data_IF_670955103085
#
_entry.id   IF_670955103085
#
_cell.length_a   1.000
_cell.length_b   1.000
_cell.length_c   1.000
_cell.angle_alpha   90.00
_cell.angle_beta   90.00
_cell.angle_gamma   90.00
#
_symmetry.space_group_name_H-M   'P 1'
#
loop_
_entity.id
_entity.type
_entity.pdbx_description
1 polymer ?
#
# COMPACT_ATOMS: atom_id res chain seq x y z
N UNK A 1 5.41 -10.31 -6.22
CA UNK A 1 6.64 -9.74 -5.96
C UNK A 1 8.28 -9.68 -5.98
N UNK A 2 9.08 -8.65 -5.72
CA UNK A 2 10.58 -9.19 -5.99
C UNK A 2 10.98 -9.07 -4.59
N UNK A 3 11.87 -10.28 -4.64
CA UNK A 3 12.35 -10.49 -3.86
C UNK A 3 13.01 -9.74 -2.66
N UNK A 4 13.77 -8.87 -3.22
CA UNK A 4 14.79 -7.74 -2.56
C UNK A 4 14.11 -6.49 -2.23
N UNK A 5 12.69 -6.43 -2.38
CA UNK A 5 11.70 -5.49 -1.69
C UNK A 5 11.74 -6.19 -0.28
N UNK A 6 11.07 -7.54 0.14
CA UNK A 6 10.93 -8.56 1.49
C UNK A 6 12.45 -8.38 2.12
N UNK A 7 13.84 -8.79 1.14
CA UNK A 7 14.80 -8.35 2.26
C UNK A 7 15.34 -7.20 2.22
N UNK A 8 14.86 -6.05 1.60
CA UNK A 8 15.36 -4.65 2.05
C UNK A 8 14.57 -4.43 3.40
N UNK A 9 13.04 -4.97 3.57
CA UNK A 9 12.85 -4.46 4.86
C UNK A 9 13.08 -6.02 5.88
N UNK A 10 13.33 -7.02 5.88
CA UNK A 10 13.49 -8.11 7.08
C UNK A 10 15.25 -7.40 7.31
N UNK A 11 16.02 -6.67 6.42
CA UNK A 11 17.09 -6.21 6.28
C UNK A 11 17.31 -5.02 7.34
N UNK A 12 16.14 -4.12 7.08
CA UNK A 12 16.08 -2.85 8.07
C UNK A 12 15.78 -3.05 9.40
N UNK A 13 14.67 -4.83 9.55
CA UNK A 13 14.29 -4.89 10.76
C UNK A 13 15.20 -5.31 11.68
N UNK A 14 16.40 -5.60 10.89
CA UNK A 14 18.02 -5.55 12.08
C UNK A 14 18.34 -4.77 12.42
N UNK A 15 18.45 -3.56 11.63
CA UNK A 15 18.81 -2.46 12.22
C UNK A 15 17.65 -1.56 12.91
N UNK A 16 16.46 -1.49 12.95
CA UNK A 16 15.67 -0.71 13.36
C UNK A 16 14.65 -1.22 13.50
N UNK A 17 14.27 -2.46 14.55
CA UNK A 17 13.56 -3.58 14.89
C UNK A 17 11.80 -2.70 15.05
N UNK A 18 11.16 -3.70 14.37
CA UNK A 18 9.58 -2.90 14.54
C UNK A 18 9.09 -3.13 16.35
N UNK A 19 9.68 -3.18 17.15
CA UNK A 19 8.95 -3.79 18.02
C UNK A 19 10.09 -2.81 19.16
N UNK A 20 9.09 -1.50 20.20
CA UNK A 20 9.62 -0.58 21.19
C UNK A 20 10.02 -1.65 22.08
N UNK A 21 11.45 -1.35 22.70
CA UNK A 21 11.69 -1.62 23.58
C UNK A 21 11.76 -0.55 24.83
N UNK A 22 10.64 -1.06 26.27
CA UNK A 22 10.93 -0.19 27.35
C UNK A 22 10.07 1.00 26.55
N UNK A 23 8.91 1.45 26.15
CA UNK A 23 8.41 2.33 25.22
C UNK A 23 9.25 2.92 23.57
N UNK A 24 10.55 2.75 23.59
CA UNK A 24 11.46 3.74 22.95
C UNK A 24 12.08 2.36 21.92
N UNK A 25 12.22 3.37 20.52
CA UNK A 25 12.57 3.38 19.68
C UNK A 25 14.24 2.53 19.77
N UNK A 26 14.55 1.15 18.95
CA UNK A 26 16.26 0.77 19.10
C UNK A 26 16.44 0.97 17.80
N UNK A 27 17.71 2.01 17.78
CA UNK A 27 18.61 1.77 16.22
C UNK A 27 19.68 1.02 16.68
N UNK A 28 19.75 -0.26 16.31
CA UNK A 28 20.96 -0.62 16.23
C UNK A 28 22.56 -0.58 15.29
N UNK A 29 21.88 0.23 14.14
CA UNK A 29 22.98 0.29 13.53
C UNK A 29 22.95 2.26 12.99
N UNK A 30 23.44 2.64 13.14
CA UNK A 30 23.69 4.55 12.85
C UNK A 30 23.87 4.91 11.99
N UNK A 31 25.07 3.98 11.08
CA UNK A 31 25.52 4.65 10.05
C UNK A 31 24.36 4.62 9.06
N UNK A 32 23.60 3.19 8.91
CA UNK A 32 22.58 3.29 8.11
C UNK A 32 21.70 4.39 7.61
N UNK A 33 21.13 5.38 8.46
CA UNK A 33 20.45 6.56 8.86
C UNK A 33 21.17 7.98 8.53
N UNK A 34 22.25 7.62 9.03
CA UNK A 34 23.34 8.41 9.06
C UNK A 34 23.89 9.30 7.47
N UNK A 35 24.12 7.80 6.70
CA UNK A 35 24.47 7.71 5.20
C UNK A 35 23.54 9.10 4.28
N UNK A 36 21.93 9.30 4.80
CA UNK A 36 21.11 9.86 3.73
C UNK A 36 21.01 11.28 4.32
N UNK A 37 21.33 11.63 5.98
CA UNK A 37 21.14 13.21 6.55
C UNK A 37 22.44 13.34 6.60
N UNK A 38 22.57 14.86 6.83
CA UNK A 38 23.80 15.84 6.96
C UNK A 38 23.13 16.44 8.60
N UNK A 39 23.42 16.57 9.29
CA UNK A 39 22.92 17.18 10.96
C UNK A 39 24.19 16.64 11.89
N UNK A 40 24.00 17.41 12.80
CA UNK A 40 25.16 17.43 14.05
C UNK A 40 24.80 16.54 14.96
N UNK A 41 23.03 16.42 15.10
CA UNK A 41 22.54 15.49 15.76
C UNK A 41 20.83 15.19 15.27
N UNK A 42 20.60 13.76 16.18
CA UNK A 42 19.18 13.20 15.19
C UNK A 42 18.34 12.62 16.68
N UNK A 43 17.73 13.64 16.19
CA UNK A 43 16.09 12.79 16.93
C UNK A 43 15.28 11.71 16.48
N UNK A 44 14.54 11.15 17.32
CA UNK A 44 13.78 9.97 16.47
C UNK A 44 13.18 9.98 14.92
N UNK A 45 13.02 11.32 15.16
CA UNK A 45 12.05 11.37 13.97
C UNK A 45 13.14 11.92 12.49
N UNK A 46 14.33 12.12 12.63
CA UNK A 46 15.70 12.18 11.76
C UNK A 46 15.78 10.74 11.59
N UNK A 47 16.08 9.83 12.10
CA UNK A 47 16.65 8.98 12.01
C UNK A 47 15.29 7.81 11.38
N UNK A 48 14.13 7.74 11.89
CA UNK A 48 13.01 7.22 11.07
C UNK A 48 12.70 8.39 9.44
N UNK A 49 13.63 9.44 9.53
CA UNK A 49 13.33 9.86 7.74
C UNK A 49 14.48 9.04 7.24
N UNK A 50 16.30 8.98 7.79
CA UNK A 50 17.09 8.15 7.86
C UNK A 50 16.92 7.41 6.87
N UNK A 51 15.56 6.30 7.42
CA UNK A 51 15.50 4.85 7.12
C UNK A 51 14.35 4.99 6.13
N UNK A 52 13.77 5.83 6.04
CA UNK A 52 12.63 5.67 5.25
C UNK A 52 13.60 6.23 3.66
N UNK A 53 14.25 7.42 3.71
CA UNK A 53 15.68 7.22 2.25
C UNK A 53 15.86 6.35 2.30
N UNK A 54 16.60 5.39 2.84
CA UNK A 54 17.08 4.20 2.87
C UNK A 54 16.40 3.33 1.95
N UNK A 55 15.12 3.56 2.65
CA UNK A 55 13.74 1.86 1.79
C UNK A 55 13.26 3.02 0.53
N UNK A 56 13.52 3.92 -0.17
CA UNK A 56 13.43 4.38 -0.98
C UNK A 56 14.60 4.86 -2.36
N UNK A 57 15.81 5.06 -1.41
CA UNK A 57 17.06 4.50 -2.49
C UNK A 57 17.10 3.23 -2.89
N UNK A 58 16.78 2.20 -1.71
CA UNK A 58 16.73 0.81 -2.67
C UNK A 58 15.78 0.13 -2.85
N UNK A 59 14.87 0.56 -3.10
CA UNK A 59 13.85 0.30 -4.06
C UNK A 59 13.46 1.19 -5.27
N UNK A 60 13.72 2.44 -5.32
CA UNK A 60 13.88 3.39 -6.38
C UNK A 60 15.04 3.42 -7.65
N UNK A 61 16.54 3.36 -7.01
CA UNK A 61 17.26 3.21 -7.88
C UNK A 61 17.89 1.81 -8.51
N UNK A 62 17.62 1.23 -9.44
CA UNK A 62 17.63 0.44 -10.65
C UNK A 62 18.91 -0.09 -9.85
N UNK A 63 19.61 -1.29 -9.75
CA UNK A 63 20.83 -1.92 -9.85
C UNK A 63 21.25 -2.34 -11.22
N UNK A 64 21.77 -2.73 -11.16
CA UNK A 64 22.65 -2.49 -13.19
C UNK A 64 22.27 -3.16 -13.71
N UNK A 65 21.11 -4.19 -13.71
CA UNK A 65 21.00 -5.20 -14.61
C UNK A 65 19.81 -5.91 -14.84
N UNK A 66 18.71 -4.57 -14.75
CA UNK A 66 16.94 -5.05 -15.12
C UNK A 66 16.13 -4.07 -15.56
N UNK A 67 16.20 -3.68 -17.11
CA UNK A 67 15.64 -2.75 -18.02
C UNK A 67 13.78 -2.93 -17.40
N UNK A 68 13.40 -4.23 -16.67
CA UNK A 68 11.86 -4.46 -16.86
C UNK A 68 11.75 -3.60 -15.27
N UNK A 69 12.57 -2.90 -14.57
CA UNK A 69 12.50 -2.83 -12.83
C UNK A 69 11.46 -1.55 -12.58
N UNK A 70 10.82 -0.44 -13.76
CA UNK A 70 10.54 0.62 -13.69
C UNK A 70 9.07 0.54 -12.84
N UNK A 71 8.12 -0.71 -13.39
CA UNK A 71 6.73 -0.30 -13.39
C UNK A 71 6.32 -1.50 -12.07
N UNK A 72 7.39 -2.22 -11.38
CA UNK A 72 7.21 -2.93 -10.34
C UNK A 72 7.14 -2.41 -9.15
N UNK A 73 8.47 -1.42 -9.13
CA UNK A 73 9.07 -0.76 -7.99
C UNK A 73 8.13 0.24 -7.28
N UNK A 74 7.57 1.20 -8.32
CA UNK A 74 6.00 2.04 -7.85
C UNK A 74 5.04 1.42 -7.24
N UNK A 75 5.01 0.40 -7.16
CA UNK A 75 3.81 -0.29 -6.65
C UNK A 75 4.87 -0.73 -4.91
N UNK A 76 6.02 -0.98 -4.91
CA UNK A 76 6.52 -0.96 -3.73
C UNK A 76 6.66 0.52 -2.82
N UNK A 77 6.31 1.83 -2.79
CA UNK A 77 6.16 3.06 -2.33
C UNK A 77 4.93 2.39 -1.37
N UNK A 78 3.86 1.74 -2.22
CA UNK A 78 3.19 1.83 -0.99
C UNK A 78 3.35 1.23 0.26
N UNK A 79 4.24 0.00 0.66
CA UNK A 79 4.98 -0.57 1.29
C UNK A 79 5.43 -0.11 2.39
N UNK A 80 6.53 1.31 1.96
CA UNK A 80 7.20 2.03 2.33
C UNK A 80 6.26 3.29 3.07
N UNK A 81 5.31 3.87 2.71
CA UNK A 81 4.39 4.33 3.10
C UNK A 81 4.01 3.87 4.44
N UNK A 82 3.73 2.14 4.33
CA UNK A 82 2.76 1.74 5.67
C UNK A 82 3.99 1.04 6.53
N UNK A 83 4.50 1.06 6.16
CA UNK A 83 6.37 0.78 7.32
C UNK A 83 6.22 2.40 8.07
N UNK A 84 5.87 3.43 7.22
CA UNK A 84 6.65 5.08 7.78
C UNK A 84 5.25 5.11 8.66
N UNK A 85 4.02 4.32 8.34
CA UNK A 85 2.65 4.65 9.34
C UNK A 85 2.91 3.97 10.55
N UNK A 86 3.21 2.80 10.49
CA UNK A 86 3.61 1.67 11.69
C UNK A 86 4.26 2.40 12.61
N UNK A 87 5.66 2.35 12.24
CA UNK A 87 6.54 3.34 12.83
C UNK A 87 6.58 4.53 13.60
N UNK A 88 5.44 5.71 13.11
CA UNK A 88 4.96 6.68 13.81
C UNK A 88 3.70 6.50 14.67
N UNK A 89 2.51 5.21 14.16
CA UNK A 89 1.42 4.77 15.45
C UNK A 89 2.05 4.40 16.63
N UNK A 90 3.38 3.62 16.76
CA UNK A 90 3.66 3.06 17.69
C UNK A 90 4.30 4.01 18.95
N UNK A 91 4.48 5.59 18.87
CA UNK A 91 4.49 6.75 19.71
C UNK A 91 3.69 7.64 19.62
N UNK A 92 2.99 8.56 20.54
CA UNK A 92 2.18 9.83 19.84
C UNK A 92 3.02 10.46 19.90
N UNK A 93 2.65 11.06 18.73
CA UNK A 93 3.38 12.43 17.68
C UNK A 93 2.72 13.35 17.46
N UNK A 94 2.86 14.92 18.29
CA UNK A 94 2.41 15.79 18.57
C UNK A 94 1.52 16.31 17.04
N UNK A 95 0.54 16.43 16.91
CA UNK A 95 -0.51 16.69 15.73
C UNK A 95 0.34 15.96 14.49
N UNK A 96 0.38 14.99 14.26
CA UNK A 96 0.34 13.58 13.40
C UNK A 96 -0.12 12.74 13.66
N UNK A 97 -1.88 12.86 13.35
CA UNK A 97 -2.45 11.70 12.64
C UNK A 97 -2.47 10.84 11.41
N UNK A 98 -1.69 10.89 10.18
CA UNK A 98 -1.23 10.56 9.22
C UNK A 98 -0.33 11.03 8.36
N UNK A 99 0.16 10.47 7.58
CA UNK A 99 1.13 10.38 6.31
C UNK A 99 1.34 12.23 5.67
N UNK A 100 -0.11 12.23 5.61
CA UNK A 100 0.39 14.01 5.05
C UNK A 100 0.84 15.07 6.04
N UNK A 101 0.54 15.16 7.48
CA UNK A 101 0.83 15.29 8.42
C UNK A 101 2.53 16.16 8.69
N UNK A 102 3.06 14.32 8.43
CA UNK A 102 4.05 14.10 8.48
C UNK A 102 4.92 14.70 7.21
N UNK A 103 4.56 14.38 6.33
CA UNK A 103 4.88 14.55 4.95
C UNK A 103 5.68 16.46 5.19
N UNK A 104 4.17 17.04 5.30
CA UNK A 104 4.16 18.86 5.75
C UNK A 104 5.59 19.23 6.56
N UNK A 105 5.38 18.48 7.55
CA UNK A 105 6.40 19.11 8.87
C UNK A 105 8.06 18.66 8.66
N UNK A 106 7.99 17.15 8.00
CA UNK A 106 9.48 16.69 8.19
C UNK A 106 9.78 16.38 7.02
N UNK A 107 9.21 16.05 5.77
CA UNK A 107 9.72 15.58 4.95
C UNK A 107 9.84 16.73 3.37
N UNK A 108 8.68 17.44 3.44
CA UNK A 108 8.49 18.22 2.27
C UNK A 108 9.99 19.34 2.09
N UNK A 109 10.29 19.84 3.21
CA UNK A 109 11.14 20.97 2.84
C UNK A 109 12.41 20.28 3.44
N UNK A 110 12.83 19.01 3.45
CA UNK A 110 14.10 18.10 3.81
C UNK A 110 14.60 17.95 2.57
N UNK A 111 16.12 18.50 2.33
CA UNK A 111 16.86 18.72 1.01
C UNK A 111 17.16 17.03 0.74
N UNK A 112 17.36 16.47 1.53
CA UNK A 112 17.43 14.62 0.96
C UNK A 112 16.23 14.35 -0.05
N UNK A 113 14.95 14.58 0.40
CA UNK A 113 13.89 13.74 -0.60
C UNK A 113 13.89 14.85 -1.65
N UNK A 114 14.27 15.96 -2.20
CA UNK A 114 14.60 16.48 -3.27
C UNK A 114 15.47 16.51 -4.24
N UNK A 115 17.21 15.50 -3.55
CA UNK A 115 17.48 14.95 -4.37
C UNK A 115 17.20 14.00 -5.45
N UNK A 116 17.61 14.24 -6.87
CA UNK A 116 17.40 13.53 -8.12
C UNK A 116 17.78 11.90 -7.19
N UNK A 117 16.81 11.29 -8.11
CA UNK A 117 16.75 9.38 -8.30
C UNK A 117 17.80 9.49 -9.40
N UNK A 118 19.11 8.78 -9.12
CA UNK A 118 20.25 8.30 -9.98
C UNK A 118 19.46 7.44 -11.08
N UNK A 119 19.76 7.56 -12.33
CA UNK A 119 19.00 6.22 -13.44
C UNK A 119 17.31 6.44 -13.14
N UNK A 120 16.99 6.89 -12.97
CA UNK A 120 15.34 7.11 -12.79
C UNK A 120 14.77 8.30 -13.82
N UNK A 121 14.07 7.37 -15.06
CA UNK A 121 13.36 7.72 -15.99
C UNK A 121 11.95 8.45 -15.70
N UNK A 122 11.24 7.88 -15.14
CA UNK A 122 10.10 8.71 -14.56
C UNK A 122 9.66 9.72 -13.70
N UNK A 123 10.51 9.60 -12.58
CA UNK A 123 10.71 10.25 -11.14
C UNK A 123 12.03 11.10 -11.11
N UNK A 124 11.83 12.82 -10.73
CA UNK A 124 13.27 13.45 -11.00
C UNK A 124 13.47 13.25 -9.45
N UNK A 125 12.71 13.14 -8.18
CA UNK A 125 12.95 13.12 -6.87
C UNK A 125 11.72 12.47 -6.40
N UNK A 126 12.67 11.91 -4.69
CA UNK A 126 11.86 11.42 -3.69
C UNK A 126 10.17 11.69 -3.52
N UNK A 127 10.27 13.12 -3.69
CA UNK A 127 9.07 14.26 -3.60
C UNK A 127 7.70 13.88 -4.35
N UNK A 128 8.38 13.26 -5.82
CA UNK A 128 7.46 13.58 -7.01
C UNK A 128 7.19 12.32 -6.68
N UNK A 129 8.08 11.53 -6.52
CA UNK A 129 7.17 9.61 -5.95
C UNK A 129 6.07 9.39 -4.93
N UNK A 130 6.46 10.35 -3.94
CA UNK A 130 5.47 10.63 -2.92
C UNK A 130 4.01 11.48 -3.23
N UNK A 131 4.55 12.04 -4.32
CA UNK A 131 3.36 13.03 -4.49
C UNK A 131 2.08 12.15 -5.54
N UNK A 132 2.72 11.15 -5.68
CA UNK A 132 1.97 9.96 -6.70
C UNK A 132 0.78 8.97 -6.01
N UNK A 133 1.31 9.28 -4.62
CA UNK A 133 1.17 8.43 -3.83
C UNK A 133 0.28 9.01 -2.57
N UNK A 134 -0.41 10.54 -3.03
CA UNK A 134 -0.91 11.35 -1.85
C UNK A 134 -2.19 10.76 -1.52
N UNK A 135 -3.13 9.97 -2.19
CA UNK A 135 -4.21 9.40 -1.01
C UNK A 135 -3.68 8.63 -0.25
N UNK A 136 -2.88 7.75 -0.10
CA UNK A 136 -2.43 7.15 0.85
C UNK A 136 -1.43 7.98 2.00
N UNK A 137 -1.38 8.77 2.03
CA UNK A 137 -1.16 10.43 2.78
C UNK A 137 -1.92 10.64 3.78
N UNK A 138 -3.50 10.55 3.54
CA UNK A 138 -4.41 10.93 4.34
C UNK A 138 -5.23 9.59 4.81
N UNK A 139 -4.80 8.56 5.09
CA UNK A 139 -5.54 7.34 5.65
C UNK A 139 -4.40 7.73 6.92
N UNK A 140 -4.97 7.20 7.99
CA UNK A 140 -4.87 7.31 9.50
C UNK A 140 -3.74 6.43 9.44
N UNK A 141 -2.89 6.72 10.46
CA UNK A 141 -1.33 5.97 10.57
C UNK A 141 -2.12 4.69 11.05
N UNK A 142 -2.96 3.99 12.11
CA UNK A 142 -3.15 3.24 12.37
C UNK A 142 -4.03 1.91 11.40
N UNK A 143 -4.74 2.31 10.42
CA UNK A 143 -5.18 2.01 9.81
C UNK A 143 -4.21 1.27 8.13
N UNK A 144 -3.34 2.47 8.33
CA UNK A 144 -2.22 2.61 7.29
C UNK A 144 -1.53 0.98 7.71
N UNK A 145 -0.96 1.50 9.01
CA UNK A 145 0.11 0.52 9.90
C UNK A 145 0.09 -1.09 9.98
N UNK A 146 -1.95 -1.52 9.82
CA UNK A 146 -2.18 -2.76 9.85
C UNK A 146 -1.67 -3.59 8.35
N UNK A 147 -1.62 -2.73 7.26
CA UNK A 147 -0.93 -3.04 6.16
C UNK A 147 0.56 -3.36 6.12
N UNK A 148 1.21 -2.47 6.87
CA UNK A 148 2.30 -3.37 6.94
C UNK A 148 2.68 -4.51 7.87
N UNK A 149 1.62 -4.80 8.84
CA UNK A 149 2.01 -6.27 9.56
C UNK A 149 1.29 -6.86 8.90
N UNK A 150 0.66 -6.97 7.92
CA UNK A 150 0.42 -7.85 6.89
C UNK A 150 1.61 -7.95 5.33
N UNK A 151 2.05 -6.73 4.74
CA UNK A 151 2.85 -7.29 4.36
C UNK A 151 4.39 -7.30 4.78
N UNK A 152 4.72 -7.52 6.13
CA UNK A 152 5.79 -8.56 6.75
C UNK A 152 5.33 -9.35 6.94
N UNK A 153 4.55 -10.14 7.26
CA UNK A 153 4.57 -11.95 7.16
C UNK A 153 4.71 -11.93 5.60
N UNK A 154 4.05 -11.68 4.72
CA UNK A 154 4.08 -11.66 3.45
C UNK A 154 5.92 -12.02 3.35
N UNK A 155 6.05 -11.30 3.32
CA UNK A 155 8.05 -11.10 3.50
C UNK A 155 9.00 -12.17 4.13
N UNK A 156 7.94 -12.30 5.80
CA UNK A 156 8.36 -13.30 6.68
C UNK A 156 8.56 -14.77 5.79
N UNK A 157 7.18 -15.17 4.86
CA UNK A 157 6.78 -16.38 4.12
C UNK A 157 7.96 -16.25 2.72
N UNK A 158 8.33 -15.19 2.53
CA UNK A 158 9.30 -15.01 1.26
C UNK A 158 10.73 -15.35 1.95
N UNK A 159 11.01 -15.10 2.86
CA UNK A 159 12.61 -15.43 4.13
C UNK A 159 12.81 -16.59 3.24
N UNK A 160 13.96 -17.01 2.49
CA UNK A 160 14.29 -18.47 2.57
C UNK A 160 13.80 -18.41 1.34
N UNK A 161 13.26 -18.36 0.68
CA UNK A 161 12.25 -19.05 -0.74
C UNK A 161 13.16 -18.39 -1.72
N UNK A 162 12.89 -20.27 -2.01
CA UNK A 162 14.52 -20.40 -3.64
C UNK A 162 13.31 -20.76 -4.93
N UNK A 163 13.45 -19.87 -5.79
CA UNK A 163 12.46 -20.28 -7.13
C UNK A 163 13.20 -21.77 -7.80
N UNK A 164 14.13 -22.39 -7.64
CA UNK A 164 14.68 -23.52 -8.22
C UNK A 164 14.69 -24.81 -7.23
N UNK A 165 14.06 -24.56 -5.76
CA UNK A 165 14.02 -25.55 -4.74
C UNK A 165 12.97 -24.93 -3.63
N UNK A 166 11.92 -24.77 -3.75
CA UNK A 166 11.00 -24.50 -2.91
C UNK A 166 10.56 -24.29 -2.03
N UNK A 167 10.79 -23.99 -0.94
CA UNK A 167 11.22 -24.20 0.61
C UNK A 167 9.66 -24.09 1.09
N UNK A 168 8.96 -24.26 1.45
CA UNK A 168 7.56 -23.38 2.07
C UNK A 168 7.30 -23.54 3.46
N UNK A 169 8.04 -24.13 3.89
CA UNK A 169 7.95 -24.27 5.41
C UNK A 169 7.31 -22.84 6.56
N UNK A 170 8.44 -21.56 5.68
CA UNK A 170 8.00 -20.21 6.47
C UNK A 170 6.63 -20.12 5.85
N UNK A 171 6.17 -20.40 4.61
CA UNK A 171 4.59 -19.94 4.29
C UNK A 171 3.95 -20.62 4.52
N UNK A 172 3.81 -22.33 5.18
CA UNK A 172 2.48 -22.60 6.35
C UNK A 172 3.04 -22.65 7.45
N UNK A 173 3.96 -21.61 8.39
CA UNK A 173 4.17 -20.83 9.32
C UNK A 173 3.37 -20.17 9.75
N UNK A 174 3.19 -18.81 8.59
CA UNK A 174 2.53 -17.64 8.43
C UNK A 174 1.45 -17.52 7.88
N UNK A 175 0.89 -18.06 7.06
CA UNK A 175 -0.12 -18.32 6.35
C UNK A 175 -1.33 -17.89 7.24
N UNK A 176 -1.30 -18.27 7.98
CA UNK A 176 -2.82 -18.27 8.69
C UNK A 176 -3.01 -16.91 9.28
N UNK A 177 -2.04 -16.47 10.17
CA UNK A 177 -1.72 -14.97 10.50
C UNK A 177 -1.89 -14.05 9.42
N UNK A 178 -1.24 -14.43 8.23
CA UNK A 178 -1.62 -13.39 6.89
C UNK A 178 -2.92 -13.44 6.84
N UNK A 179 -3.49 -14.42 6.69
CA UNK A 179 -4.96 -14.42 6.18
C UNK A 179 -5.84 -13.54 7.20
N UNK A 180 -5.53 -13.80 8.21
CA UNK A 180 -6.18 -13.02 9.32
C UNK A 180 -6.29 -11.56 9.13
N UNK A 181 -4.82 -11.19 8.78
CA UNK A 181 -4.60 -9.43 9.21
C UNK A 181 -5.05 -9.19 7.60
N UNK A 182 -5.02 -9.69 6.33
CA UNK A 182 -5.50 -9.64 5.30
C UNK A 182 -7.15 -9.28 5.17
N UNK A 183 -7.84 -10.22 6.09
CA UNK A 183 -9.71 -9.84 6.20
C UNK A 183 -9.55 -8.55 6.90
N UNK A 184 -8.79 -8.11 7.65
CA UNK A 184 -8.94 -7.12 8.73
C UNK A 184 -8.54 -5.59 7.53
N UNK A 185 -7.89 -5.67 6.67
CA UNK A 185 -7.99 -4.76 5.66
C UNK A 185 -8.71 -4.82 4.50
N UNK A 186 -9.62 -5.67 4.38
CA UNK A 186 -10.94 -5.85 3.06
C UNK A 186 -11.48 -5.79 3.95
N UNK A 187 -12.05 -5.88 5.32
CA UNK A 187 -13.28 -5.06 6.18
C UNK A 187 -12.90 -3.22 5.94
N UNK A 188 -11.70 -3.15 6.26
CA UNK A 188 -11.50 -1.29 5.90
C UNK A 188 -12.16 -0.83 5.00
N UNK A 189 -11.44 -1.52 3.62
CA UNK A 189 -11.32 -1.55 2.11
C UNK A 189 -13.21 -1.15 2.09
N UNK A 190 -13.97 -1.90 2.54
CA UNK A 190 -15.35 -2.07 2.24
C UNK A 190 -15.95 -0.75 2.79
N UNK A 191 -15.57 -0.08 3.26
CA UNK A 191 -16.34 1.40 3.93
C UNK A 191 -15.10 2.71 3.50
N UNK A 192 -14.09 2.44 2.96
CA UNK A 192 -13.48 3.59 2.17
C UNK A 192 -13.62 3.51 1.04
N UNK A 193 -13.39 4.67 0.34
CA UNK A 193 -13.37 5.03 -1.11
C UNK A 193 -11.85 5.21 -1.76
N UNK A 194 -11.06 4.79 -1.19
CA UNK A 194 -9.57 4.93 -1.46
C UNK A 194 -9.34 4.35 -2.30
N UNK A 195 -9.13 4.53 -3.56
CA UNK A 195 -9.06 3.86 -4.96
C UNK A 195 -7.37 3.18 -4.79
N UNK A 196 -6.55 4.47 -4.14
CA UNK A 196 -5.43 4.18 -3.84
C UNK A 196 -4.74 2.98 -2.86
N UNK A 197 -5.57 2.91 -2.05
CA UNK A 197 -5.86 1.76 -0.54
C UNK A 197 -6.14 0.58 -1.73
N UNK A 198 -7.06 0.41 -1.92
CA UNK A 198 -8.10 -0.72 -3.01
C UNK A 198 -6.84 -1.21 -3.97
N UNK A 199 -5.53 -0.82 -4.80
CA UNK A 199 -5.16 -0.81 -5.82
C UNK A 199 -3.80 -1.64 -4.84
N UNK A 200 -3.52 -0.75 -3.37
CA UNK A 200 -2.43 -1.60 -2.68
C UNK A 200 -2.73 -3.06 -2.18
N UNK A 201 -4.14 -3.12 -1.60
CA UNK A 201 -4.48 -4.24 -1.07
C UNK A 201 -4.93 -5.30 -2.51
N UNK A 202 -5.37 -4.78 -3.83
CA UNK A 202 -4.90 -6.15 -4.47
C UNK A 202 -3.33 -6.47 -4.94
N UNK A 203 -2.61 -5.48 -5.00
CA UNK A 203 -1.11 -5.68 -4.91
C UNK A 203 -0.77 -6.72 -4.23
N UNK A 204 -0.87 -6.36 -2.80
CA UNK A 204 -0.52 -7.62 -1.73
C UNK A 204 -1.27 -8.73 -2.07
N UNK A 205 -2.85 -8.83 -2.36
CA UNK A 205 -3.13 -10.25 -2.63
C UNK A 205 -2.41 -10.81 -3.92
N UNK A 206 -2.19 -10.55 -4.98
CA UNK A 206 -1.11 -10.81 -6.08
C UNK A 206 0.16 -11.32 -5.32
N UNK A 207 0.67 -10.60 -4.91
CA UNK A 207 1.87 -10.95 -4.46
C UNK A 207 1.85 -12.25 -3.72
N UNK A 208 0.83 -12.30 -2.64
CA UNK A 208 0.47 -13.68 -1.87
C UNK A 208 0.01 -14.86 -2.95
N UNK A 209 -0.83 -14.51 -4.13
CA UNK A 209 -0.97 -15.76 -4.72
C UNK A 209 0.00 -16.06 -5.42
N UNK A 210 0.71 -14.94 -5.47
CA UNK A 210 2.10 -15.48 -6.78
C UNK A 210 2.81 -16.46 -6.06
N UNK A 211 3.08 -16.61 -4.56
CA UNK A 211 3.82 -17.27 -3.70
C UNK A 211 3.15 -18.29 -3.06
N UNK A 212 1.72 -18.76 -3.25
CA UNK A 212 0.82 -19.69 -2.86
C UNK A 212 1.37 -20.31 -4.10
N UNK A 213 1.19 -19.93 -5.43
CA UNK A 213 1.15 -21.07 -6.68
C UNK A 213 2.38 -21.50 -6.84
N UNK A 214 3.94 -20.82 -6.19
CA UNK A 214 5.15 -21.74 -6.10
C UNK A 214 4.70 -22.64 -4.77
N UNK A 215 4.19 -22.77 -4.22
CA UNK A 215 4.08 -23.13 -2.87
C UNK A 215 2.79 -25.09 -3.03
N UNK A 216 2.31 -24.74 -4.48
CA UNK A 216 1.18 -25.69 -4.41
C UNK A 216 1.37 -26.91 -4.21
N UNK A 217 2.52 -27.46 -4.05
CA UNK A 217 2.32 -28.91 -3.70
C UNK A 217 2.34 -29.18 -1.97
N UNK A 218 1.92 -28.19 -1.54
CA UNK A 218 1.70 -28.35 -0.12
C UNK A 218 0.05 -28.13 0.47
N UNK A 219 -0.57 -27.88 -0.91
CA UNK A 219 -1.96 -27.18 -0.41
C UNK A 219 -3.27 -28.26 -0.34
N UNK A 220 -3.29 -29.74 -0.03
CA UNK A 220 -4.33 -30.53 -0.01
C UNK A 220 -5.62 -29.90 1.55
N UNK A 221 -4.35 -29.03 2.20
CA UNK A 221 -5.23 -29.07 3.32
C UNK A 221 -6.10 -27.19 3.40
N UNK A 222 -5.63 -26.20 2.74
CA UNK A 222 -6.21 -24.84 2.26
C UNK A 222 -7.25 -24.75 1.55
N UNK A 223 -8.19 -25.47 0.96
CA UNK A 223 -9.18 -25.35 0.04
C UNK A 223 -10.00 -24.81 0.28
N UNK A 224 -10.88 -24.93 1.85
CA UNK A 224 -11.27 -23.99 2.69
C UNK A 224 -11.58 -22.68 2.48
N UNK A 225 -10.52 -21.96 2.59
CA UNK A 225 -10.40 -20.38 3.12
C UNK A 225 -10.00 -19.59 1.30
N UNK A 226 -9.82 -20.31 0.26
CA UNK A 226 -9.68 -19.93 -0.96
C UNK A 226 -11.02 -19.59 -1.94
N UNK A 227 -12.39 -20.21 -1.45
CA UNK A 227 -13.48 -20.05 -1.70
C UNK A 227 -14.09 -18.53 -0.99
N UNK A 228 -13.79 -17.67 -0.19
CA UNK A 228 -13.97 -16.88 0.50
C UNK A 228 -13.44 -15.80 -0.51
N UNK A 229 -11.85 -15.81 -0.81
CA UNK A 229 -11.60 -14.85 -1.13
C UNK A 229 -12.07 -14.42 -2.65
N UNK A 230 -11.99 -15.60 -3.56
CA UNK A 230 -12.67 -16.15 -5.04
C UNK A 230 -13.92 -15.18 -4.98
N UNK A 231 -14.73 -15.18 -4.19
CA UNK A 231 -16.11 -14.26 -4.12
C UNK A 231 -15.90 -13.29 -4.16
N UNK A 232 -15.20 -12.56 -4.06
CA UNK A 232 -14.40 -10.88 -4.20
C UNK A 232 -14.15 -10.60 -5.26
N UNK A 233 -13.72 -11.20 -5.86
CA UNK A 233 -13.41 -10.81 -7.13
C UNK A 233 -14.65 -11.33 -7.93
N UNK A 234 -15.16 -11.89 -7.85
CA UNK A 234 -16.38 -11.97 -8.48
C UNK A 234 -17.77 -11.04 -7.91
N UNK A 235 -17.71 -10.85 -6.94
CA UNK A 235 -18.44 -9.54 -6.40
C UNK A 235 -18.74 -8.32 -6.58
N UNK A 236 -17.45 -7.88 -6.90
CA UNK A 236 -16.65 -6.69 -6.90
C UNK A 236 -17.06 -5.96 -8.41
N UNK A 237 -17.13 -6.87 -9.66
CA UNK A 237 -17.37 -6.81 -10.83
C UNK A 237 -19.02 -6.83 -10.69
N UNK A 238 -19.71 -7.89 -10.08
CA UNK A 238 -21.54 -8.08 -9.79
C UNK A 238 -22.00 -6.56 -9.32
N UNK A 239 -21.16 -6.91 -8.10
CA UNK A 239 -21.95 -5.11 -7.13
C UNK A 239 -21.63 -3.76 -8.13
N UNK A 240 -20.67 -3.61 -9.20
CA UNK A 240 -20.69 -2.45 -9.84
C UNK A 240 -21.49 -2.98 -11.34
N UNK A 241 -21.20 -3.99 -11.81
CA UNK A 241 -22.35 -4.14 -12.58
C UNK A 241 -23.97 -3.83 -12.58
N UNK A 242 -24.38 -4.25 -11.35
CA UNK A 242 -25.46 -4.18 -10.86
C UNK A 242 -25.77 -2.77 -10.12
N UNK A 243 -24.53 -1.94 -9.40
CA UNK A 243 -24.39 -0.62 -9.37
C UNK A 243 -24.79 0.11 -10.55
N UNK A 244 -23.84 0.11 -12.02
CA UNK A 244 -24.19 0.43 -13.18
C UNK A 244 -25.46 0.08 -13.24
N UNK A 245 -26.09 -0.77 -13.58
CA UNK A 245 -27.20 -1.10 -14.09
C UNK A 245 -28.54 -0.40 -13.61
N UNK A 246 -28.48 -0.47 -12.14
CA UNK A 246 -29.50 0.25 -11.34
C UNK A 246 -29.56 2.07 -11.67
N UNK A 247 -27.83 2.53 -11.52
CA UNK A 247 -27.37 4.05 -12.23
C UNK A 247 -28.45 4.12 -13.78
N UNK A 248 -28.06 3.58 -14.25
CA UNK A 248 -28.71 3.57 -16.12
C UNK A 248 -30.54 4.05 -15.89
N UNK A 249 -30.85 2.57 -14.59
CA UNK A 249 -32.45 2.50 -14.81
C UNK A 249 -32.78 4.08 -14.19
N UNK A 250 -31.91 4.87 -12.97
CA UNK A 250 -32.12 5.97 -12.07
C UNK A 250 -32.55 7.05 -13.68
N UNK A 251 -31.08 6.95 -14.32
CA UNK A 251 -31.33 7.94 -15.31
C UNK A 251 -32.27 8.24 -16.81
N UNK A 252 -32.20 6.95 -16.99
CA UNK A 252 -33.55 6.87 -18.18
C UNK A 252 -35.05 7.22 -17.52
N UNK A 253 -35.33 6.66 -16.08
CA UNK A 253 -36.33 7.19 -15.59
C UNK A 253 -36.54 8.80 -15.52
N UNK A 254 -35.38 9.45 -15.18
CA UNK A 254 -35.05 11.11 -14.97
C UNK A 254 -35.44 11.65 -16.34
N UNK A 255 -35.07 11.31 -17.28
CA UNK A 255 -35.00 11.51 -18.60
C UNK A 255 -36.58 10.95 -19.54
N UNK A 256 -37.02 9.89 -19.08
CA UNK A 256 -38.55 9.97 -19.51
C UNK A 256 -39.67 10.60 -18.57
N UNK A 257 -39.03 11.21 -17.66
CA UNK A 257 -40.11 11.79 -16.47
C UNK A 257 -39.88 13.67 -16.97
N UNK A 258 -38.34 13.68 -17.38
CA UNK A 258 -37.84 15.33 -18.18
C UNK A 258 -39.02 15.61 -19.22
N UNK A 259 -38.78 14.54 -20.28
CA UNK A 259 -39.63 14.07 -21.36
C UNK A 259 -40.92 14.18 -22.01
N UNK A 260 -41.97 14.06 -20.66
CA UNK A 260 -43.07 13.74 -20.31
C UNK A 260 -43.22 15.19 -19.95
N UNK A 261 -42.55 15.70 -19.22
CA UNK A 261 -42.98 17.39 -18.63
C UNK A 261 -43.00 18.37 -19.86
N UNK A 262 -42.02 17.68 -20.36
CA UNK A 262 -41.94 19.07 -21.30
C UNK A 262 -42.98 18.61 -22.94
N UNK A 263 -43.66 17.75 -22.99
CA UNK A 263 -44.59 16.95 -23.91
C UNK A 263 -45.98 18.10 -23.17
N UNK A 264 -46.41 17.69 -21.97
CA UNK A 264 -47.51 18.07 -20.97
C UNK A 264 -47.25 19.73 -21.45
N UNK A 265 -45.80 20.37 -21.23
CA UNK A 265 -46.23 21.94 -21.63
C UNK A 265 -46.71 22.52 -22.35
N UNK A 266 -45.91 21.80 -23.63
CA UNK A 266 -46.27 21.74 -25.26
C UNK A 266 -47.59 21.62 -25.63
N UNK A 267 -48.66 20.12 -24.77
CA UNK A 267 -50.11 20.43 -25.18
C UNK A 267 -50.22 21.81 -24.62
N UNK A 268 -49.96 22.26 -23.16
CA UNK A 268 -51.06 22.90 -22.50
C UNK A 268 -50.36 24.18 -23.31
N UNK A 269 -49.53 24.81 -23.77
CA UNK A 269 -49.08 25.98 -24.77
C UNK A 269 -50.30 25.84 -25.77
N UNK A 270 -50.35 24.64 -26.55
CA UNK A 270 -51.49 24.87 -27.64
C UNK A 270 -52.85 24.74 -27.15
N UNK A 271 -52.91 24.33 -25.85
CA UNK A 271 -54.40 24.34 -25.42
C UNK A 271 -55.42 26.17 -24.98
N UNK A 272 -54.12 26.65 -24.97
CA UNK A 272 -54.01 28.61 -24.99
C UNK A 272 -54.27 29.09 -25.57
N UNK A 273 -54.07 28.72 -27.13
CA UNK A 273 -54.35 29.65 -28.07
C UNK A 273 -55.88 28.91 -29.03
#
# INVERSE_FOLDING_TARGET
MDDRVCNLFIALRSWFPDELINGNYQFNDDSRYKTYLTKDSYDDIDKINGFCLFLFNGILIPSYSYEHYEKSNINAVGYILAWLSYKLNQKTNDGISNLMDFYNKHMKNLNEYQKSIEGATEHKNYIEVIKKNIDLLNIDLEDMSKFYEAFILLCDMYDGFDDVNPNCEKYLEYNNEFLKKYEELKKYSSTSVNNSYIQMLSTLSNDYYNLKSKCNHFSSLLTYSLISIAFIFVAIPIFLGISYKYSLFGFRKRLQKQYLREKLKNIKKRMNY
#
